data_IF_210101745115
#
_entry.id   IF_210101745115
#
_cell.length_a   1.000
_cell.length_b   1.000
_cell.length_c   1.000
_cell.angle_alpha   90.00
_cell.angle_beta   90.00
_cell.angle_gamma   90.00
#
_symmetry.space_group_name_H-M   'P 1'
#
loop_
_entity.id
_entity.type
_entity.pdbx_description
1 polymer ?
#
# COMPACT_ATOMS: atom_id res chain seq x y z
N UNK A 1 5.80 46.84 13.53
CA UNK A 1 5.75 45.34 14.19
C UNK A 1 4.43 44.74 14.11
N UNK A 2 2.93 44.86 13.54
CA UNK A 2 2.06 44.21 12.93
C UNK A 2 2.03 43.37 11.94
N UNK A 3 2.79 43.71 10.76
CA UNK A 3 3.07 42.90 9.74
C UNK A 3 3.35 41.66 9.80
N UNK A 4 4.89 42.18 10.59
CA UNK A 4 5.69 40.62 10.49
C UNK A 4 4.99 39.68 11.32
N UNK A 5 4.19 40.13 12.19
CA UNK A 5 3.57 38.78 13.17
C UNK A 5 2.47 37.81 12.70
N UNK A 6 1.63 38.78 11.46
CA UNK A 6 0.97 38.08 10.82
C UNK A 6 1.41 37.55 9.70
N UNK A 7 2.62 38.00 8.99
CA UNK A 7 3.19 36.84 8.30
C UNK A 7 4.04 35.49 8.55
N UNK A 8 4.78 35.29 9.71
CA UNK A 8 4.82 34.86 10.44
C UNK A 8 3.60 33.84 10.49
N UNK A 9 3.02 33.94 11.43
CA UNK A 9 1.48 33.18 11.68
C UNK A 9 0.95 33.04 10.16
N UNK A 10 0.99 33.43 9.08
CA UNK A 10 0.46 32.48 7.29
C UNK A 10 1.56 31.60 7.17
N UNK A 11 2.12 31.89 7.20
CA UNK A 11 3.70 30.81 7.17
C UNK A 11 3.57 29.55 8.19
N UNK A 12 3.43 30.11 9.44
CA UNK A 12 2.99 28.86 10.09
C UNK A 12 1.84 28.15 9.97
N UNK A 13 0.85 29.13 9.74
CA UNK A 13 -0.54 27.85 8.88
C UNK A 13 -0.22 27.74 7.65
N UNK A 14 0.33 28.06 6.83
CA UNK A 14 0.66 27.18 5.50
C UNK A 14 1.48 26.26 5.74
N UNK A 15 2.55 25.98 6.75
CA UNK A 15 3.58 24.92 6.85
C UNK A 15 2.25 23.76 8.30
N UNK A 16 1.05 24.48 8.42
CA UNK A 16 0.54 23.39 9.34
C UNK A 16 -0.90 22.58 8.09
N UNK A 17 -0.74 22.98 6.62
CA UNK A 17 -1.81 22.75 5.72
C UNK A 17 -1.21 21.52 5.06
N UNK A 18 0.03 20.91 4.82
CA UNK A 18 0.24 19.78 4.13
C UNK A 18 0.76 18.56 5.36
N UNK A 19 0.19 17.65 4.72
CA UNK A 19 0.09 16.47 5.82
C UNK A 19 -0.72 16.16 6.89
N UNK A 20 -1.89 16.45 7.24
CA UNK A 20 -2.53 16.19 7.90
C UNK A 20 -3.87 15.44 7.21
N UNK A 21 -4.32 15.52 5.99
CA UNK A 21 -4.85 14.18 5.10
C UNK A 21 -4.09 12.92 5.95
N UNK A 22 -5.03 12.32 6.53
CA UNK A 22 -4.88 10.97 6.68
C UNK A 22 -5.18 10.47 5.37
N UNK A 23 -4.21 10.40 4.52
CA UNK A 23 -4.00 9.55 3.31
C UNK A 23 -4.52 8.07 3.49
N UNK A 24 -5.26 7.84 3.16
CA UNK A 24 -6.09 6.50 2.93
C UNK A 24 -4.75 5.81 2.15
N UNK A 25 -3.89 5.49 2.65
CA UNK A 25 -2.42 5.53 1.96
C UNK A 25 -2.57 3.99 1.75
N UNK A 26 -3.11 3.71 0.71
CA UNK A 26 -3.05 2.65 -0.29
C UNK A 26 -1.84 1.77 0.30
N UNK A 27 -1.90 0.61 0.04
CA UNK A 27 -0.51 -0.34 0.70
C UNK A 27 0.80 -0.52 0.20
N UNK A 28 0.52 -0.04 -0.89
CA UNK A 28 1.70 0.25 -1.77
C UNK A 28 2.11 1.40 -2.12
N UNK A 29 3.30 1.58 -2.64
CA UNK A 29 3.90 2.81 -3.71
C UNK A 29 2.95 3.21 -4.61
N UNK A 30 2.49 4.81 -5.12
CA UNK A 30 1.78 4.94 -5.56
C UNK A 30 2.37 4.76 -7.27
N UNK A 31 3.44 4.26 -7.62
CA UNK A 31 3.73 3.73 -9.01
C UNK A 31 2.86 2.15 -9.10
N UNK A 32 3.32 1.54 -7.77
CA UNK A 32 3.11 0.24 -8.13
C UNK A 32 1.33 0.38 -7.74
N UNK A 33 0.69 1.03 -6.97
CA UNK A 33 -0.69 0.71 -7.06
C UNK A 33 -1.60 1.07 -8.37
N UNK A 34 -0.54 2.63 -9.32
CA UNK A 34 -0.96 2.75 -10.54
C UNK A 34 -1.00 2.20 -11.65
N UNK A 35 -0.23 1.22 -11.39
CA UNK A 35 0.07 0.05 -12.33
C UNK A 35 -0.90 -1.09 -12.72
N UNK A 36 -1.41 -1.07 -14.74
CA UNK A 36 -2.54 -1.78 -14.96
C UNK A 36 -1.95 -3.14 -14.67
N UNK A 37 -3.27 -3.24 -14.18
CA UNK A 37 -3.07 -4.85 -14.20
C UNK A 37 -3.89 -5.46 -16.15
N UNK A 38 -2.49 -6.51 -16.40
CA UNK A 38 -3.12 -7.05 -17.72
C UNK A 38 -4.45 -7.36 -17.99
N UNK A 39 -5.16 -7.12 -19.53
CA UNK A 39 -6.47 -7.50 -19.67
C UNK A 39 -6.50 -9.09 -19.74
N UNK A 40 -7.68 -9.37 -19.15
CA UNK A 40 -7.89 -11.06 -18.43
C UNK A 40 -7.24 -11.55 -17.61
N UNK A 41 -6.62 -10.89 -16.97
CA UNK A 41 -5.95 -11.89 -16.25
C UNK A 41 -6.93 -12.18 -14.69
N UNK A 42 -6.74 -13.86 -15.24
CA UNK A 42 -7.12 -14.43 -13.66
C UNK A 42 -6.53 -14.04 -12.31
N UNK A 43 -7.22 -13.69 -11.48
CA UNK A 43 -6.53 -13.68 -10.10
C UNK A 43 -6.99 -15.38 -9.43
N UNK A 44 -5.42 -15.82 -9.28
CA UNK A 44 -5.13 -16.53 -8.60
C UNK A 44 -5.74 -17.14 -7.41
N UNK A 45 -6.52 -18.37 -6.62
CA UNK A 45 -6.84 -18.30 -5.59
C UNK A 45 -5.42 -18.56 -4.37
N UNK A 46 -5.50 -17.19 -3.83
CA UNK A 46 -4.47 -17.63 -2.67
C UNK A 46 -4.53 -16.85 -1.45
N UNK A 47 -4.07 -17.94 -0.53
CA UNK A 47 -4.06 -17.58 0.82
C UNK A 47 -4.05 -16.70 1.71
N UNK A 48 -4.81 -16.34 2.96
CA UNK A 48 -5.26 -14.77 3.18
C UNK A 48 -4.25 -14.99 4.37
N UNK A 49 -3.72 -13.69 4.91
CA UNK A 49 -2.89 -13.55 5.90
C UNK A 49 -3.37 -12.81 7.23
N UNK A 50 -3.93 -13.32 7.79
CA UNK A 50 -3.92 -12.61 9.21
C UNK A 50 -3.27 -12.08 10.41
N UNK A 51 -1.70 -12.28 10.49
CA UNK A 51 -0.72 -12.28 11.85
C UNK A 51 -0.60 -13.46 11.73
N UNK A 52 -1.16 -14.57 12.27
CA UNK A 52 -1.32 -15.81 13.19
C UNK A 52 -0.81 -16.86 12.03
N UNK A 53 -0.28 -16.83 11.60
CA UNK A 53 0.63 -17.98 10.48
C UNK A 53 2.39 -17.16 10.34
N UNK A 54 3.45 -18.05 10.20
CA UNK A 54 4.39 -17.46 9.91
C UNK A 54 4.70 -16.73 8.58
N UNK A 55 4.57 -15.31 8.44
CA UNK A 55 5.01 -14.27 7.54
C UNK A 55 5.92 -15.14 6.12
N UNK A 56 7.11 -15.93 7.37
CA UNK A 56 7.97 -16.53 5.90
C UNK A 56 6.98 -17.84 5.01
N UNK A 57 6.72 -18.28 5.63
CA UNK A 57 6.00 -19.48 4.59
C UNK A 57 4.36 -18.59 4.02
N UNK A 58 3.84 -17.75 4.35
CA UNK A 58 2.98 -17.25 3.04
C UNK A 58 3.82 -16.40 2.42
N UNK A 59 4.62 -15.68 2.72
CA UNK A 59 5.32 -15.30 1.32
C UNK A 59 5.94 -16.22 0.56
N UNK A 60 6.52 -17.84 0.97
CA UNK A 60 6.61 -18.48 0.23
C UNK A 60 5.45 -18.91 -0.69
N UNK A 61 4.20 -18.79 -0.06
CA UNK A 61 3.09 -19.76 -0.75
C UNK A 61 2.62 -18.80 -1.90
N UNK A 62 2.54 -17.11 -1.84
CA UNK A 62 2.39 -16.16 -2.25
C UNK A 62 3.09 -16.34 -3.44
N UNK A 63 5.07 -16.70 -3.43
CA UNK A 63 5.61 -16.14 -4.33
C UNK A 63 5.63 -17.82 -5.60
N UNK A 64 5.61 -18.47 -4.85
CA UNK A 64 5.17 -20.46 -5.76
C UNK A 64 3.57 -19.65 -6.34
N UNK A 65 2.82 -19.63 -6.00
CA UNK A 65 1.69 -19.04 -6.68
C UNK A 65 1.66 -18.31 -7.81
N UNK A 66 2.62 -16.94 -7.43
CA UNK A 66 2.40 -15.76 -8.71
C UNK A 66 3.96 -16.29 -10.03
N UNK A 67 4.34 -17.34 -9.26
CA UNK A 67 5.76 -17.70 -10.34
C UNK A 67 4.85 -18.60 -11.30
N UNK A 68 4.01 -19.43 -10.62
CA UNK A 68 3.19 -20.00 -11.33
C UNK A 68 2.55 -19.55 -12.58
N UNK A 69 1.58 -18.54 -12.30
CA UNK A 69 1.28 -18.25 -13.21
C UNK A 69 2.15 -16.75 -14.32
N UNK A 70 3.12 -16.84 -13.66
CA UNK A 70 4.04 -15.83 -14.65
C UNK A 70 3.60 -14.20 -14.52
N UNK A 71 3.39 -14.06 -13.06
CA UNK A 71 2.90 -12.76 -12.42
C UNK A 71 4.27 -11.60 -12.88
N UNK A 72 3.84 -10.47 -13.23
CA UNK A 72 4.91 -9.60 -13.51
C UNK A 72 5.18 -9.19 -11.84
N UNK A 73 6.23 -8.59 -11.51
CA UNK A 73 7.02 -7.97 -9.79
C UNK A 73 5.96 -7.55 -9.34
N UNK A 74 5.95 -6.19 -10.23
CA UNK A 74 4.56 -5.09 -9.59
C UNK A 74 3.05 -5.71 -9.27
N UNK A 75 2.81 -6.75 -10.28
CA UNK A 75 1.44 -7.29 -10.08
C UNK A 75 1.67 -8.33 -8.32
N UNK A 76 3.15 -8.62 -8.80
CA UNK A 76 3.15 -9.92 -6.96
C UNK A 76 2.79 -8.72 -5.91
N UNK A 77 3.37 -7.81 -5.85
CA UNK A 77 3.07 -6.46 -4.76
C UNK A 77 1.36 -6.46 -4.60
N UNK A 78 1.01 -6.38 -5.49
CA UNK A 78 -0.75 -6.45 -5.34
C UNK A 78 -1.22 -7.00 -4.98
N UNK A 79 -0.78 -8.35 -5.36
CA UNK A 79 -1.72 -9.89 -5.19
C UNK A 79 -1.04 -9.96 -3.66
N UNK A 80 -0.32 -9.76 -3.31
CA UNK A 80 0.10 -9.98 -1.81
C UNK A 80 -0.60 -9.04 -0.81
N UNK A 81 -0.06 -7.93 -1.64
CA UNK A 81 -1.32 -6.51 -0.59
C UNK A 81 -2.71 -7.29 -0.55
N UNK A 82 -3.48 -8.08 -1.38
CA UNK A 82 -4.72 -8.16 -1.48
C UNK A 82 -5.19 -9.73 -0.62
N UNK A 83 -4.13 -10.06 0.01
CA UNK A 83 -4.33 -11.27 1.04
C UNK A 83 -4.22 -11.11 2.39
N UNK A 84 -4.18 -9.57 2.71
CA UNK A 84 -3.76 -9.32 3.97
C UNK A 84 -5.92 -8.76 4.75
N UNK A 85 -6.10 -9.53 5.79
CA UNK A 85 -6.66 -9.52 6.50
C UNK A 85 -6.45 -9.33 8.03
N UNK A 86 -7.81 -8.80 8.57
CA UNK A 86 -8.01 -8.43 9.97
C UNK A 86 -6.42 -7.71 10.11
N UNK A 87 -5.78 -7.97 11.95
CA UNK A 87 -4.84 -7.31 12.00
C UNK A 87 -3.70 -6.90 11.04
N UNK A 88 -3.31 -7.89 9.99
CA UNK A 88 -2.64 -7.33 8.86
C UNK A 88 -2.73 -6.18 8.06
N UNK A 89 -4.26 -6.08 8.26
CA UNK A 89 -4.72 -4.76 7.39
C UNK A 89 -4.57 -3.22 7.89
N UNK A 90 -4.22 -3.39 9.29
CA UNK A 90 -3.77 -1.97 9.77
C UNK A 90 -2.31 -1.83 10.51
N UNK A 91 -1.75 -2.67 10.08
CA UNK A 91 0.10 -2.65 10.20
C UNK A 91 0.49 -1.02 9.00
#
# INVERSE_FOLDING_TARGET
>A
MLNMRQEHERERQKEKTDDDTPETSQPLAQNLWETQVPPNFKIPHLPTFDGKIDPLEHLMAIGTQTAIIGAEEHLKCKLLSGTFKEAAMRW
#
